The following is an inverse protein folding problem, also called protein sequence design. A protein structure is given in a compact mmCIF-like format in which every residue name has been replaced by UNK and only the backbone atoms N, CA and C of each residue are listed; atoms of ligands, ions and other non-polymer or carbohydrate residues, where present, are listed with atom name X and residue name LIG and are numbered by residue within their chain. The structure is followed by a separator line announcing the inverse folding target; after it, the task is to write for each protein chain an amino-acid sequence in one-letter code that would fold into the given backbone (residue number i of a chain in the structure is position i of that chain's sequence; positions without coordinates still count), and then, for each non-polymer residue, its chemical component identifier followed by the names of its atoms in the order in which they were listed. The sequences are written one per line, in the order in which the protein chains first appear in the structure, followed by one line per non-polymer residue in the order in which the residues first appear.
data_IF_948791515964
#
_entry.id   IF_948791515964
#
_cell.length_a   1.000
_cell.length_b   1.000
_cell.length_c   1.000
_cell.angle_alpha   90.00
_cell.angle_beta   90.00
_cell.angle_gamma   90.00
#
_symmetry.space_group_name_H-M   'P 1'
#
loop_
_entity.id
_entity.type
_entity.pdbx_description
1 polymer ?
#
# COMPACT_ATOMS: atom_id res chain seq x y z
N UNK A 1 11.34 1.62 10.19
CA UNK A 1 10.63 0.04 10.45
C UNK A 1 10.58 -0.35 8.92
N UNK A 2 11.70 -1.34 9.01
CA UNK A 2 11.80 -1.86 7.63
C UNK A 2 10.98 -3.70 7.78
N UNK A 3 10.01 -3.83 7.12
CA UNK A 3 8.80 -5.12 6.85
C UNK A 3 9.45 -5.92 6.35
N UNK A 4 10.60 -6.14 5.67
CA UNK A 4 11.69 -7.02 5.30
C UNK A 4 10.97 -7.38 4.11
N UNK A 5 9.81 -7.13 3.55
CA UNK A 5 9.45 -7.80 2.09
C UNK A 5 9.55 -6.76 0.98
N UNK A 6 10.11 -7.14 -0.35
CA UNK A 6 10.08 -6.09 -1.51
C UNK A 6 9.50 -6.03 -2.49
N UNK A 7 9.73 -5.95 -3.46
CA UNK A 7 9.09 -6.75 -4.77
C UNK A 7 9.90 -7.80 -5.49
N UNK A 8 8.88 -8.92 -5.58
CA UNK A 8 9.64 -10.09 -6.46
C UNK A 8 11.22 -10.17 -6.74
N UNK A 9 11.79 -9.35 -7.64
CA UNK A 9 13.10 -8.99 -8.10
C UNK A 9 13.47 -7.63 -6.85
N UNK A 10 13.55 -7.76 -5.59
CA UNK A 10 14.49 -7.57 -4.68
C UNK A 10 14.96 -8.75 -3.93
N UNK A 11 15.69 -9.19 -3.98
CA UNK A 11 16.83 -9.90 -3.44
C UNK A 11 16.82 -9.78 -1.92
N UNK A 12 15.41 -10.31 -1.11
CA UNK A 12 15.08 -10.24 0.02
C UNK A 12 15.65 -11.63 0.88
N UNK A 13 15.91 -11.67 2.05
CA UNK A 13 16.71 -12.94 2.80
C UNK A 13 14.95 -13.53 3.09
N UNK A 14 13.69 -12.87 3.18
CA UNK A 14 12.94 -13.43 3.54
C UNK A 14 12.03 -13.54 1.91
N UNK A 15 11.44 -14.95 1.86
CA UNK A 15 10.64 -15.47 0.63
C UNK A 15 9.67 -14.57 0.63
N UNK A 16 8.58 -13.73 1.03
CA UNK A 16 7.53 -13.29 1.08
C UNK A 16 7.61 -12.22 0.40
N UNK A 17 6.85 -11.79 -1.02
CA UNK A 17 6.54 -11.07 -1.95
C UNK A 17 5.49 -10.27 -1.05
N UNK A 18 6.03 -8.89 -1.08
CA UNK A 18 5.15 -7.82 -0.58
C UNK A 18 3.95 -7.33 -1.64
N UNK A 19 2.80 -7.83 -1.34
CA UNK A 19 1.61 -7.28 -2.77
C UNK A 19 1.82 -6.22 -2.81
N UNK A 20 2.15 -5.01 -1.80
CA UNK A 20 1.87 -3.67 -2.66
C UNK A 20 2.65 -3.30 -3.43
N UNK A 21 4.50 -4.29 -3.19
CA UNK A 21 5.22 -4.12 -4.45
C UNK A 21 5.05 -4.60 -5.62
N UNK A 22 3.99 -5.39 -5.79
CA UNK A 22 3.56 -6.33 -7.28
C UNK A 22 2.67 -5.55 -7.58
N UNK A 23 1.78 -4.27 -7.14
CA UNK A 23 0.94 -3.51 -7.71
C UNK A 23 0.86 -2.59 -8.30
N UNK A 24 1.06 -2.94 -9.62
CA UNK A 24 1.18 -2.02 -10.39
C UNK A 24 -0.17 -1.08 -10.75
N UNK A 25 -0.54 -0.90 -10.28
CA UNK A 25 -2.32 -0.77 -10.72
C UNK A 25 -1.74 1.36 -10.33
N UNK A 26 -1.08 0.98 -8.85
CA UNK A 26 -0.75 2.50 -8.16
C UNK A 26 0.51 2.66 -8.60
N UNK A 27 1.14 2.17 -9.42
CA UNK A 27 2.47 2.68 -9.82
C UNK A 27 2.89 4.03 -10.06
N UNK A 28 3.77 5.14 -9.45
CA UNK A 28 3.76 6.78 -9.99
C UNK A 28 2.77 7.24 -8.87
N UNK A 29 2.44 6.69 -7.94
CA UNK A 29 1.20 7.31 -6.91
C UNK A 29 1.86 7.43 -5.79
N UNK A 30 2.12 9.08 -5.32
CA UNK A 30 2.84 9.96 -4.18
C UNK A 30 4.51 9.20 -5.08
N UNK A 31 4.60 9.44 -6.02
CA UNK A 31 6.42 9.47 -7.28
C UNK A 31 6.48 7.76 -6.38
N UNK A 32 6.05 6.85 -5.86
CA UNK A 32 6.26 5.30 -5.41
C UNK A 32 6.56 4.51 -6.64
N UNK A 33 7.01 3.45 -6.08
CA UNK A 33 7.37 2.28 -7.25
C UNK A 33 6.32 1.16 -7.08
N UNK A 34 5.18 1.09 -8.00
CA UNK A 34 3.72 0.61 -7.79
C UNK A 34 3.09 1.00 -6.38
N UNK A 35 2.21 0.24 -5.61
CA UNK A 35 1.36 0.46 -4.21
C UNK A 35 2.45 0.94 -3.12
N UNK A 36 4.27 1.13 -3.58
CA UNK A 36 4.79 0.98 -2.28
C UNK A 36 4.62 2.41 -1.44
N UNK A 37 4.20 3.56 -1.90
CA UNK A 37 3.76 4.56 -1.22
C UNK A 37 2.06 4.82 -1.13
N UNK A 38 1.56 3.82 -1.39
CA UNK A 38 0.15 3.45 -1.37
C UNK A 38 -0.37 2.35 -0.49
N UNK A 39 0.25 1.69 0.50
CA UNK A 39 0.65 0.52 0.77
C UNK A 39 -1.12 -0.13 1.32
N UNK A 40 -1.90 0.83 2.20
CA UNK A 40 -2.94 1.02 2.81
C UNK A 40 -3.72 0.26 1.97
N UNK A 41 -3.85 0.64 0.20
CA UNK A 41 -4.99 0.30 -0.61
C UNK A 41 -4.73 -1.01 -0.78
N UNK A 42 -3.84 -2.05 -0.31
CA UNK A 42 -3.46 -3.40 -0.93
C UNK A 42 -3.80 -3.89 0.06
N UNK A 43 -5.01 -4.96 -0.29
CA UNK A 43 -5.33 -6.16 0.81
C UNK A 43 -3.82 -7.19 0.50
N UNK A 44 -3.91 -7.75 2.21
CA UNK A 44 -3.03 -8.72 2.07
C UNK A 44 -1.13 -7.94 3.09
N UNK A 45 -1.26 -6.90 2.37
CA UNK A 45 -0.16 -5.92 3.05
C UNK A 45 -0.10 -6.13 4.95
N UNK A 46 1.53 -6.92 5.16
CA UNK A 46 0.96 -6.62 6.51
C UNK A 46 1.53 -5.35 7.42
N UNK A 47 1.09 -5.08 8.27
CA UNK A 47 1.02 -3.87 9.32
C UNK A 47 1.19 -4.53 10.51
N UNK A 48 1.78 -4.17 11.18
CA UNK A 48 2.63 -4.44 12.47
C UNK A 48 2.33 -6.23 12.67
N UNK A 49 3.36 -7.26 11.76
CA UNK A 49 3.34 -8.56 11.37
C UNK A 49 1.89 -9.04 11.14
N UNK A 50 0.75 -8.66 11.10
CA UNK A 50 -0.22 -9.32 10.71
C UNK A 50 -1.01 -8.74 9.16
N UNK A 51 -1.48 -9.87 8.67
CA UNK A 51 -2.08 -9.65 7.19
C UNK A 51 -3.34 -9.21 7.81
N UNK A 52 -3.47 -8.05 7.31
CA UNK A 52 -4.74 -7.15 7.55
C UNK A 52 -5.80 -7.28 6.31
N UNK A 53 -6.96 -8.14 6.94
CA UNK A 53 -8.06 -7.99 5.46
C UNK A 53 -8.74 -7.50 5.16
N UNK A 54 -10.10 -7.21 5.06
CA UNK A 54 -10.88 -6.17 3.89
C UNK A 54 -10.38 -4.36 4.43
N UNK A 55 -10.64 -4.08 3.26
CA UNK A 55 -10.14 -2.40 3.44
C UNK A 55 -10.49 -1.46 4.27
N UNK A 56 -11.70 -1.51 5.11
CA UNK A 56 -12.15 -0.85 6.13
C UNK A 56 -11.05 -1.45 7.48
N UNK A 57 -11.12 -2.40 7.96
CA UNK A 57 -10.44 -2.53 9.13
C UNK A 57 -8.73 -1.94 8.67
N UNK A 58 -8.53 -1.85 7.50
CA UNK A 58 -7.48 -1.87 7.11
C UNK A 58 -6.90 -0.43 7.24
N UNK A 59 -7.78 0.58 6.75
CA UNK A 59 -7.76 1.76 6.92
C UNK A 59 -7.65 3.06 8.54
N UNK A 60 -8.69 1.88 9.25
CA UNK A 60 -7.83 2.02 10.67
C UNK A 60 -6.51 2.26 11.15
N UNK A 61 -6.20 1.02 10.72
CA UNK A 61 -4.87 0.45 11.28
C UNK A 61 -3.56 1.51 10.28
N UNK A 62 -3.63 1.80 9.24
CA UNK A 62 -3.03 2.71 8.53
C UNK A 62 -3.39 3.93 8.63
N UNK A 63 -4.20 4.85 9.22
CA UNK A 63 -4.25 6.16 9.81
C UNK A 63 -3.16 6.04 11.51
N UNK A 64 -2.93 5.35 11.97
CA UNK A 64 -1.93 5.45 12.80
C UNK A 64 -0.32 5.03 12.72
N UNK A 65 -0.07 4.53 11.52
CA UNK A 65 0.71 4.32 11.43
C UNK A 65 1.72 5.21 10.27
N UNK A 66 3.14 5.20 11.39
CA UNK A 66 3.76 6.36 11.11
C UNK A 66 4.72 6.30 9.44
N UNK A 67 4.19 5.71 8.74
CA UNK A 67 4.71 5.47 7.05
C UNK A 67 3.41 6.27 6.37
N UNK A 68 2.45 6.26 6.73
CA UNK A 68 1.32 6.92 6.10
C UNK A 68 1.05 8.23 6.57
N UNK A 69 1.85 8.62 8.01
CA UNK A 69 1.22 9.76 8.40
C UNK A 69 2.52 10.78 7.34
N UNK A 70 4.32 9.83 7.37
CA UNK A 70 5.29 10.45 6.71
C UNK A 70 4.99 10.95 5.03
N UNK A 71 3.96 10.03 4.42
CA UNK A 71 3.33 10.04 3.14
C UNK A 71 3.09 11.42 2.86
N UNK A 72 1.25 11.23 3.90
CA UNK A 72 0.81 12.36 3.58
C UNK A 72 1.54 13.94 4.22
N UNK A 73 2.63 13.49 4.63
CA UNK A 73 3.47 14.65 5.38
C UNK A 73 3.85 15.70 3.88
N UNK A 74 4.86 14.92 3.50
CA UNK A 74 5.69 14.75 2.33
C UNK A 74 5.02 15.33 0.99
N UNK A 75 3.64 14.35 0.73
CA UNK A 75 3.24 14.74 -0.17
C UNK A 75 2.01 16.12 0.06
N UNK A 76 1.72 16.67 1.21
CA UNK A 76 1.11 17.49 1.95
C UNK A 76 -0.61 17.82 0.73
N UNK A 77 -0.28 19.10 -0.08
CA UNK A 77 -1.56 19.50 -0.84
C UNK A 77 -1.49 18.49 -2.49
N UNK A 78 -0.68 17.44 -2.68
CA UNK A 78 -0.54 16.28 -3.43
C UNK A 78 -0.75 15.11 -3.44
N UNK A 79 -1.06 15.17 -1.78
CA UNK A 79 -1.56 13.72 -1.08
C UNK A 79 -2.90 13.49 -2.07
N UNK A 80 -3.49 12.39 -2.51
CA UNK A 80 -4.07 11.26 -3.50
C UNK A 80 -4.85 11.05 -2.18
N UNK A 81 -6.22 11.10 -2.32
CA UNK A 81 -7.17 10.16 -1.08
C UNK A 81 -7.17 8.83 -1.44
N UNK A 82 -7.56 8.36 -0.39
CA UNK A 82 -7.63 7.03 -0.30
C UNK A 82 -8.94 6.25 -1.77
N UNK A 83 -9.95 7.45 -1.15
CA UNK A 83 -11.06 6.90 -1.94
C UNK A 83 -10.97 7.02 -3.30
N UNK A 84 -10.01 7.58 -3.83
CA UNK A 84 -9.48 7.54 -5.14
C UNK A 84 -8.75 6.53 -5.80
N UNK A 85 -7.69 6.82 -4.94
CA UNK A 85 -6.54 5.32 -4.98
C UNK A 85 -7.42 4.00 -5.40
N UNK A 86 -8.81 3.86 -4.60
CA UNK A 86 -9.29 2.49 -4.01
C UNK A 86 -10.27 2.17 -5.97
N UNK A 87 -10.93 3.61 -6.68
CA UNK A 87 -11.09 3.52 -7.64
C UNK A 87 -10.61 3.28 -8.43
N UNK A 88 -8.80 3.00 -8.99
CA UNK A 88 -7.97 2.74 -9.41
C UNK A 88 -7.32 0.95 -9.30
N UNK A 89 -7.76 0.68 -7.85
CA UNK A 89 -7.83 -0.69 -7.58
C UNK A 89 -8.87 -1.72 -8.28
N UNK A 90 -9.97 -0.85 -7.59
CA UNK A 90 -11.14 -2.08 -7.69
C UNK A 90 -11.55 -2.70 -9.39
N UNK A 91 -11.91 -4.19 -9.11
CA UNK A 91 -11.80 -4.92 -10.37
C UNK A 91 -13.19 -4.24 -11.34
N UNK A 92 -13.18 -4.64 -12.61
CA UNK A 92 -14.06 -3.88 -13.06
C UNK A 92 -15.60 -4.89 -12.31
N UNK A 93 -16.35 -4.64 -12.39
CA UNK A 93 -17.87 -4.97 -11.90
C UNK A 93 -18.07 -6.00 -13.31
N UNK A 94 -17.87 -7.30 -12.88
CA UNK A 94 -18.64 -8.19 -13.20
C UNK A 94 -20.04 -7.58 -14.07
N UNK A 95 -20.61 -7.61 -14.32
CA UNK A 95 -22.10 -7.67 -15.13
C UNK A 95 -22.38 -9.31 -15.42
#
# INVERSE_FOLDING_TARGET
MHCGRGPADAATETKEICPAACEKKLHGVHGGNNAGRSCWIVAGTLCGNEVQGVFAKKYGNCVTCDFYHRVMAEEASSFELTMNLMKRIKPPKKK
#
